data_IF_016876919235
#
_entry.id   IF_016876919235
#
_cell.length_a   1.000
_cell.length_b   1.000
_cell.length_c   1.000
_cell.angle_alpha   90.00
_cell.angle_beta   90.00
_cell.angle_gamma   90.00
#
_symmetry.space_group_name_H-M   'P 1'
#
loop_
_entity.id
_entity.type
_entity.pdbx_description
1 polymer ?
#
# COMPACT_ATOMS: atom_id res chain seq x y z
N UNK A 1 -0.99 32.65 9.18
CA UNK A 1 0.37 33.46 8.72
C UNK A 1 0.45 33.21 7.28
N UNK A 2 0.69 34.72 6.15
CA UNK A 2 0.29 34.42 4.71
C UNK A 2 0.46 33.31 3.90
N UNK A 3 -0.55 33.36 3.28
CA UNK A 3 -0.19 32.95 1.79
C UNK A 3 0.43 33.70 0.86
N UNK A 4 1.58 33.45 0.91
CA UNK A 4 3.00 33.95 0.05
C UNK A 4 2.29 32.55 -1.30
N UNK A 5 2.41 33.45 -2.41
CA UNK A 5 2.71 32.11 -3.38
C UNK A 5 4.06 32.09 -3.78
N UNK A 6 4.51 31.33 -2.77
CA UNK A 6 5.19 30.32 -3.68
C UNK A 6 5.34 29.65 -4.51
N UNK A 7 5.99 30.31 -6.26
CA UNK A 7 5.40 29.96 -7.36
C UNK A 7 5.55 28.33 -7.54
N UNK A 8 4.98 28.06 -8.78
CA UNK A 8 5.20 26.29 -8.44
C UNK A 8 6.51 26.06 -8.34
N UNK A 9 7.67 26.35 -8.54
CA UNK A 9 9.29 26.18 -7.98
C UNK A 9 9.17 25.96 -6.76
N UNK A 10 8.22 26.74 -5.63
CA UNK A 10 8.65 26.83 -4.39
C UNK A 10 7.76 25.78 -3.46
N UNK A 11 6.60 25.80 -4.15
CA UNK A 11 5.82 24.73 -3.63
C UNK A 11 5.82 22.59 -3.88
N UNK A 12 6.81 23.15 -5.01
CA UNK A 12 7.58 21.75 -5.75
C UNK A 12 8.54 21.63 -4.39
N UNK A 13 8.88 22.93 -3.55
CA UNK A 13 10.51 22.99 -2.86
C UNK A 13 10.21 22.46 -1.39
N UNK A 14 8.98 23.03 -1.50
CA UNK A 14 8.04 22.41 -0.06
C UNK A 14 7.55 21.29 0.28
N UNK A 15 7.03 20.77 -1.37
CA UNK A 15 6.77 19.69 -1.24
C UNK A 15 7.92 18.54 -1.17
N UNK A 16 8.89 19.03 -2.04
CA UNK A 16 10.36 17.78 -1.69
C UNK A 16 10.86 17.62 -0.29
N UNK A 17 10.62 18.70 -0.17
CA UNK A 17 11.35 18.57 2.04
C UNK A 17 10.40 17.96 2.93
N UNK A 18 8.82 18.27 2.39
CA UNK A 18 7.71 17.24 3.16
C UNK A 18 7.90 15.79 2.96
N UNK A 19 8.52 15.48 1.58
CA UNK A 19 8.50 13.87 1.18
C UNK A 19 10.10 13.88 1.85
N UNK A 20 10.98 14.59 2.16
CA UNK A 20 11.95 14.21 3.00
C UNK A 20 11.56 13.62 4.44
N UNK A 21 10.82 14.69 4.96
CA UNK A 21 10.63 14.33 6.20
C UNK A 21 9.92 13.06 6.39
N UNK A 22 8.61 13.02 4.99
CA UNK A 22 7.83 11.98 5.44
C UNK A 22 8.66 10.10 5.39
N UNK A 23 9.39 10.20 3.91
CA UNK A 23 10.40 9.45 4.18
C UNK A 23 11.09 8.94 5.23
N UNK A 24 11.75 9.79 6.00
CA UNK A 24 12.42 9.79 7.75
C UNK A 24 11.54 9.50 8.04
N UNK A 25 9.91 9.76 8.65
CA UNK A 25 9.74 9.13 9.71
C UNK A 25 9.11 8.09 8.91
N UNK A 26 8.84 7.66 7.77
CA UNK A 26 8.40 6.04 7.60
C UNK A 26 9.43 5.30 7.65
N UNK A 27 10.90 5.72 7.56
CA UNK A 27 11.78 4.05 8.20
C UNK A 27 11.82 4.43 9.23
N UNK A 28 11.96 5.55 10.51
CA UNK A 28 11.46 5.18 11.70
C UNK A 28 10.71 3.96 11.85
N UNK A 29 8.94 4.20 11.04
CA UNK A 29 7.85 3.42 11.69
C UNK A 29 8.31 1.77 10.96
N UNK A 30 8.96 1.93 9.95
CA UNK A 30 9.83 0.17 9.57
C UNK A 30 10.23 -0.11 10.68
N UNK A 31 11.39 0.44 10.89
CA UNK A 31 12.07 -0.02 12.11
C UNK A 31 11.41 -0.12 13.64
N UNK A 32 10.19 0.44 13.86
CA UNK A 32 9.37 0.36 14.60
C UNK A 32 8.52 -0.71 14.05
N UNK A 33 7.87 -1.08 12.99
CA UNK A 33 7.33 -2.10 12.71
C UNK A 33 8.36 -3.83 13.12
N UNK A 34 9.43 -3.65 13.19
CA UNK A 34 10.34 -4.74 13.38
C UNK A 34 10.52 -4.81 14.44
N UNK A 35 10.75 -4.08 15.35
CA UNK A 35 10.20 -3.84 16.74
C UNK A 35 8.88 -3.98 17.60
N UNK A 36 8.25 -4.44 16.76
CA UNK A 36 6.70 -4.62 17.21
C UNK A 36 5.93 -3.62 18.08
N UNK A 37 6.14 -2.63 17.73
CA UNK A 37 5.42 -1.20 18.43
C UNK A 37 4.54 -0.71 17.66
N UNK A 38 4.16 -1.31 16.46
CA UNK A 38 3.28 -0.58 15.70
C UNK A 38 1.70 -1.87 15.35
N UNK A 39 0.97 -1.23 15.82
CA UNK A 39 -0.41 -1.22 15.89
C UNK A 39 -1.38 -2.43 14.87
N UNK A 40 -1.42 -3.83 14.45
CA UNK A 40 -1.39 -4.14 13.10
C UNK A 40 -3.18 -4.07 13.12
N UNK A 41 -3.82 -3.20 13.73
CA UNK A 41 -5.14 -2.75 13.81
C UNK A 41 -5.28 -1.94 12.82
N UNK A 42 -4.36 -0.99 12.03
CA UNK A 42 -4.17 -0.06 10.82
C UNK A 42 -4.35 -0.99 9.56
N UNK A 43 -3.93 -2.49 9.44
CA UNK A 43 -4.20 -3.13 7.80
C UNK A 43 -5.67 -3.31 8.35
N UNK A 44 -6.64 -2.21 8.05
CA UNK A 44 -8.13 -2.93 7.49
C UNK A 44 -8.05 -2.87 6.10
N UNK A 45 -9.18 -3.91 6.11
CA UNK A 45 -9.61 -4.73 4.77
C UNK A 45 -9.96 -3.29 4.28
N UNK A 46 -10.15 -3.62 2.13
CA UNK A 46 -10.70 -2.56 1.54
C UNK A 46 -11.85 -1.63 1.59
N UNK A 47 -12.88 -2.50 2.58
CA UNK A 47 -14.28 -1.87 3.08
C UNK A 47 -13.67 -0.85 4.15
N UNK A 48 -12.77 -1.21 5.26
CA UNK A 48 -12.41 -0.77 6.20
C UNK A 48 -11.42 0.72 5.56
N UNK A 49 -10.71 0.71 4.63
CA UNK A 49 -9.88 1.62 3.92
C UNK A 49 -11.09 2.85 3.38
N UNK A 50 -12.46 2.25 3.08
CA UNK A 50 -13.30 3.15 2.00
C UNK A 50 -14.30 3.92 3.48
N UNK A 51 -14.71 2.88 4.81
CA UNK A 51 -15.24 3.95 5.77
C UNK A 51 -14.40 5.06 6.39
N UNK A 52 -12.92 4.57 6.04
CA UNK A 52 -12.04 5.28 6.88
C UNK A 52 -12.26 6.85 6.51
N UNK A 53 -12.11 6.89 4.98
CA UNK A 53 -11.97 7.53 4.08
C UNK A 53 -13.11 8.62 3.93
N UNK A 54 -14.76 7.69 3.96
CA UNK A 54 -15.65 8.65 4.52
C UNK A 54 -15.76 9.05 5.66
N UNK A 55 -15.41 8.71 6.44
CA UNK A 55 -15.14 9.49 7.89
C UNK A 55 -14.09 10.76 7.70
N UNK A 56 -12.86 10.68 7.43
CA UNK A 56 -12.01 11.67 7.05
C UNK A 56 -12.54 12.53 6.06
N UNK A 57 -13.16 12.29 4.84
CA UNK A 57 -13.84 12.92 4.45
C UNK A 57 -14.97 14.21 4.77
N UNK A 58 -15.42 13.80 5.51
CA UNK A 58 -16.12 14.62 6.07
C UNK A 58 -15.43 15.56 7.17
N UNK A 59 -14.32 15.46 7.60
CA UNK A 59 -13.17 16.44 8.24
C UNK A 59 -13.00 17.42 7.44
N UNK A 60 -12.61 17.26 5.98
CA UNK A 60 -12.27 18.45 5.14
C UNK A 60 -11.52 17.69 4.37
N UNK A 61 -11.30 18.27 2.77
CA UNK A 61 -10.34 18.22 1.82
C UNK A 61 -9.04 17.77 2.24
N UNK A 62 -8.06 18.67 3.55
CA UNK A 62 -7.08 18.84 3.76
C UNK A 62 -6.85 17.40 4.22
N UNK A 63 -7.81 17.26 5.19
CA UNK A 63 -7.42 16.01 5.67
C UNK A 63 -7.97 14.32 4.97
N UNK A 64 -8.38 14.21 3.69
CA UNK A 64 -8.47 13.87 3.11
C UNK A 64 -7.28 13.47 2.08
N UNK A 65 -7.08 14.68 1.55
CA UNK A 65 -5.42 14.25 1.03
C UNK A 65 -3.84 13.76 1.79
N UNK A 66 -4.15 14.09 3.21
CA UNK A 66 -3.10 13.58 3.89
C UNK A 66 -3.27 12.09 3.87
N UNK A 67 -4.73 11.90 4.03
CA UNK A 67 -4.81 10.23 4.56
C UNK A 67 -4.58 9.66 3.17
N UNK A 68 -4.92 10.07 1.80
CA UNK A 68 -4.65 9.42 0.76
C UNK A 68 -3.25 9.28 0.31
N UNK A 69 -2.12 10.21 1.21
CA UNK A 69 -0.65 10.57 0.71
C UNK A 69 -0.19 9.24 1.36
N UNK A 70 -1.24 9.17 2.96
CA UNK A 70 -0.39 8.04 3.51
C UNK A 70 -0.25 6.89 2.67
N UNK A 71 -1.80 6.28 2.47
CA UNK A 71 -1.99 5.33 2.24
C UNK A 71 -1.58 5.08 1.03
N UNK A 72 -0.90 6.00 -0.18
CA UNK A 72 -0.14 5.72 -1.25
C UNK A 72 1.38 5.71 -0.67
N UNK A 73 1.98 6.06 0.27
CA UNK A 73 3.08 5.63 0.66
C UNK A 73 3.16 4.46 1.39
N UNK A 74 2.30 4.21 2.43
CA UNK A 74 2.21 2.22 2.29
C UNK A 74 1.84 1.44 1.50
N UNK A 75 1.10 1.82 0.34
CA UNK A 75 1.51 0.59 -0.86
C UNK A 75 2.57 0.81 -1.88
N UNK A 76 3.65 2.20 -1.72
CA UNK A 76 4.64 2.37 -2.38
C UNK A 76 5.82 1.10 -1.63
N UNK A 77 5.51 1.27 0.08
CA UNK A 77 6.65 0.48 0.55
C UNK A 77 6.49 -1.25 0.26
N UNK A 78 4.88 -1.13 0.62
CA UNK A 78 4.56 -2.63 0.11
C UNK A 78 5.23 -3.39 -1.55
N UNK A 79 4.71 -2.77 -2.28
CA UNK A 79 5.09 -2.59 -3.65
C UNK A 79 6.30 -2.97 -3.83
N UNK A 80 7.30 -2.56 -3.39
CA UNK A 80 9.41 -2.61 -2.55
C UNK A 80 9.39 -4.07 -2.49
N UNK A 81 8.63 -4.43 -2.06
CA UNK A 81 8.58 -5.98 -1.15
C UNK A 81 9.16 -6.63 -2.12
N UNK A 82 9.86 -7.39 -1.84
CA UNK A 82 10.25 -8.86 -2.98
C UNK A 82 9.71 -9.88 -2.92
N UNK A 83 8.13 -9.47 -3.52
CA UNK A 83 7.10 -10.71 -3.40
C UNK A 83 6.95 -10.48 -5.00
N UNK A 84 7.21 -11.77 -5.35
CA UNK A 84 6.72 -12.01 -6.84
C UNK A 84 5.16 -11.58 -7.63
N UNK A 85 5.24 -10.88 -8.21
CA UNK A 85 3.53 -10.62 -8.71
C UNK A 85 3.78 -8.41 -8.06
N UNK A 86 4.63 -8.29 -7.49
CA UNK A 86 4.82 -6.83 -6.88
C UNK A 86 6.02 -6.19 -7.78
N UNK A 87 6.15 -4.99 -7.70
CA UNK A 87 7.12 -4.36 -8.82
C UNK A 87 8.31 -4.29 -8.35
N UNK A 88 8.44 -4.38 -6.84
CA UNK A 88 10.04 -5.20 -5.91
C UNK A 88 10.27 -6.37 -6.60
N UNK A 89 8.93 -7.43 -6.77
CA UNK A 89 9.97 -8.71 -7.06
C UNK A 89 10.47 -8.28 -8.16
N UNK A 90 10.31 -7.79 -9.16
CA UNK A 90 10.66 -7.94 -10.76
C UNK A 90 12.01 -6.91 -10.64
N UNK A 91 12.54 -5.91 -9.52
CA UNK A 91 13.61 -5.32 -9.40
C UNK A 91 14.68 -6.18 -8.82
N UNK A 92 13.92 -7.11 -7.93
CA UNK A 92 15.04 -7.88 -7.02
C UNK A 92 15.31 -8.62 -8.17
N UNK A 93 14.60 -9.63 -9.17
CA UNK A 93 15.10 -10.63 -10.26
C UNK A 93 15.91 -9.61 -10.91
N UNK A 94 15.75 -8.46 -11.63
CA UNK A 94 16.82 -7.86 -12.37
C UNK A 94 17.92 -7.04 -11.72
N UNK A 95 17.94 -6.74 -10.46
CA UNK A 95 19.36 -6.64 -9.46
C UNK A 95 20.17 -8.29 -9.18
N UNK A 96 19.42 -9.44 -9.26
CA UNK A 96 19.69 -10.18 -9.81
C UNK A 96 20.36 -10.76 -11.02
N UNK A 97 20.09 -10.55 -11.87
CA UNK A 97 20.56 -10.50 -13.60
C UNK A 97 21.98 -9.85 -13.57
N UNK A 98 21.48 -8.46 -13.33
CA UNK A 98 22.40 -7.68 -13.24
C UNK A 98 24.31 -7.73 -12.74
N UNK A 99 23.95 -8.35 -11.40
CA UNK A 99 24.57 -8.99 -10.90
C UNK A 99 25.48 -10.69 -11.50
N UNK A 100 24.72 -11.25 -11.36
CA UNK A 100 24.92 -12.84 -11.96
C UNK A 100 25.63 -12.62 -13.69
N UNK A 101 25.29 -11.75 -14.48
CA UNK A 101 25.38 -11.11 -15.60
C UNK A 101 25.00 -12.19 -16.25
N UNK A 102 23.59 -13.06 -16.05
CA UNK A 102 22.88 -14.02 -16.67
C UNK A 102 21.48 -13.79 -16.35
N UNK A 103 20.72 -13.98 -17.91
CA UNK A 103 19.34 -13.04 -17.69
C UNK A 103 18.49 -14.89 -17.06
N UNK A 104 17.48 -14.73 -16.40
CA UNK A 104 16.33 -15.79 -16.45
C UNK A 104 15.57 -15.94 -17.59
N UNK A 105 15.47 -17.19 -17.92
CA UNK A 105 14.37 -17.42 -19.30
C UNK A 105 12.83 -16.77 -18.56
N UNK A 106 12.21 -16.68 -19.83
CA UNK A 106 11.06 -16.23 -19.27
C UNK A 106 10.31 -17.37 -18.89
N UNK A 107 10.54 -18.43 -19.22
CA UNK A 107 9.61 -19.48 -18.15
C UNK A 107 9.69 -19.75 -17.03
N UNK A 108 11.63 -19.53 -15.94
CA UNK A 108 11.73 -19.23 -14.75
C UNK A 108 10.93 -18.02 -14.59
N UNK A 109 10.62 -17.00 -15.35
CA UNK A 109 9.97 -15.69 -14.42
C UNK A 109 8.74 -15.73 -14.00
N UNK A 110 8.23 -16.70 -15.40
CA UNK A 110 6.55 -16.98 -15.35
C UNK A 110 5.98 -17.87 -14.27
N UNK A 111 6.72 -19.04 -13.45
CA UNK A 111 7.23 -19.72 -12.66
C UNK A 111 7.13 -18.73 -11.40
N UNK A 112 8.07 -18.10 -10.84
CA UNK A 112 8.24 -16.90 -9.87
C UNK A 112 7.09 -16.62 -9.72
N UNK A 113 6.27 -15.65 -10.58
CA UNK A 113 5.28 -15.22 -10.44
C UNK A 113 3.80 -15.92 -10.40
N UNK A 114 3.82 -17.36 -11.24
CA UNK A 114 2.52 -17.75 -10.57
C UNK A 114 2.39 -19.02 -9.06
N UNK A 115 3.91 -19.06 -8.98
CA UNK A 115 4.28 -19.43 -7.83
C UNK A 115 3.55 -18.41 -6.30
N UNK A 116 4.09 -17.00 -6.73
CA UNK A 116 3.53 -15.66 -5.31
C UNK A 116 2.80 -15.62 -5.72
N UNK A 117 1.63 -15.38 -7.02
CA UNK A 117 -0.09 -15.45 -7.03
C UNK A 117 -0.21 -16.56 -6.30
N UNK A 118 -0.17 -17.98 -6.47
CA UNK A 118 -0.70 -19.24 -5.75
C UNK A 118 -0.55 -18.61 -3.95
N UNK A 119 0.45 -17.90 -3.34
CA UNK A 119 0.52 -17.49 -2.46
C UNK A 119 -0.61 -16.50 -1.87
N UNK A 120 -0.26 -15.52 -2.87
CA UNK A 120 -0.64 -14.01 -1.99
C UNK A 120 -2.41 -14.23 -2.92
N UNK A 121 -2.93 -15.02 -3.92
CA UNK A 121 -4.06 -15.22 -3.83
C UNK A 121 -4.95 -15.33 -3.21
N UNK A 122 -5.01 -16.43 -2.25
CA UNK A 122 -5.70 -16.93 -1.40
C UNK A 122 -5.60 -15.99 -0.25
N UNK A 123 -4.82 -15.63 0.31
CA UNK A 123 -4.90 -14.51 1.27
C UNK A 123 -5.18 -13.35 0.85
N UNK A 124 -5.37 -12.28 0.14
CA UNK A 124 -5.89 -11.45 -0.66
C UNK A 124 -7.73 -11.83 -0.44
N UNK A 125 -7.76 -13.17 -1.38
CA UNK A 125 -9.21 -13.67 -1.29
C UNK A 125 -10.20 -13.92 0.72
N UNK A 126 -8.92 -13.81 0.90
CA UNK A 126 -9.31 -14.43 2.51
C UNK A 126 -9.95 -13.06 3.54
N UNK A 127 -8.52 -12.54 3.21
CA UNK A 127 -9.09 -11.20 3.49
C UNK A 127 -10.41 -10.43 3.36
N UNK A 128 -10.20 -10.28 1.82
CA UNK A 128 -11.54 -9.72 1.08
C UNK A 128 -13.05 -10.18 1.80
N UNK A 129 -12.70 -11.41 1.82
CA UNK A 129 -14.62 -12.32 2.12
C UNK A 129 -14.41 -12.12 3.68
N UNK A 130 -13.34 -12.09 4.49
CA UNK A 130 -13.43 -11.44 5.99
C UNK A 130 -13.98 -9.95 5.83
N UNK A 131 -13.56 -9.09 5.58
CA UNK A 131 -14.02 -7.85 5.22
C UNK A 131 -15.13 -7.60 4.83
N UNK A 132 -15.94 -8.44 3.53
CA UNK A 132 -17.19 -8.48 3.39
C UNK A 132 -18.47 -9.01 4.25
N UNK A 133 -17.88 -9.85 5.13
CA UNK A 133 -18.27 -10.85 5.87
C UNK A 133 -18.69 -10.21 7.00
N UNK A 134 -17.65 -9.56 7.73
CA UNK A 134 -18.09 -8.19 8.72
C UNK A 134 -19.18 -7.19 8.64
N UNK A 135 -19.18 -7.03 7.54
CA UNK A 135 -20.47 -5.74 6.71
C UNK A 135 -21.51 -6.25 6.84
N UNK A 136 -21.74 -7.96 7.15
CA UNK A 136 -23.09 -8.33 6.81
C UNK A 136 -23.65 -8.01 5.15
N UNK A 137 -22.30 -8.28 4.04
CA UNK A 137 -22.94 -8.53 2.99
C UNK A 137 -23.83 -9.68 2.75
N UNK A 138 -23.44 -11.05 3.35
CA UNK A 138 -24.06 -12.45 3.35
C UNK A 138 -25.55 -12.47 3.44
N UNK A 139 -25.84 -11.30 5.11
CA UNK A 139 -27.08 -11.04 5.41
C UNK A 139 -28.03 -10.17 4.33
N UNK A 140 -27.38 -9.69 3.95
CA UNK A 140 -27.97 -8.67 2.87
C UNK A 140 -28.27 -8.90 1.27
N UNK A 141 -27.85 -10.09 1.16
CA UNK A 141 -27.69 -11.04 0.11
C UNK A 141 -29.15 -12.10 0.18
N UNK A 142 -28.36 -12.82 1.64
CA UNK A 142 -29.85 -13.74 1.85
C UNK A 142 -31.37 -13.45 1.87
N UNK A 143 -31.06 -12.01 2.29
CA UNK A 143 -32.65 -10.75 2.36
C UNK A 143 -32.91 -10.55 1.02
N UNK A 144 -32.07 -10.78 0.07
CA UNK A 144 -32.67 -10.42 -1.52
C UNK A 144 -33.80 -11.46 -1.92
N UNK A 145 -33.29 -12.91 -1.51
CA UNK A 145 -33.77 -14.52 -1.72
C UNK A 145 -34.89 -14.73 -1.03
N UNK A 146 -35.09 -14.80 0.20
CA UNK A 146 -36.37 -14.22 1.17
C UNK A 146 -37.55 -13.17 1.32
#
# INVERSE_FOLDING_TARGET
QPTRSEGLIGSLKEGAAGVSHALDETVNILVGLFNGSVNSRLIGGPVAIVQMSAQIGREGLRRLLWFCAFLQVNLAILNLLPIPILDGGHLVVSLVEGISRRTFSIRTREVIQYIGLAFLLPLFLFVFINDFARIGLFSWIAGLFT
#
